data_IF_281249904489
#
_entry.id   IF_281249904489
#
_cell.length_a   1.000
_cell.length_b   1.000
_cell.length_c   1.000
_cell.angle_alpha   90.00
_cell.angle_beta   90.00
_cell.angle_gamma   90.00
#
_symmetry.space_group_name_H-M   'P 1'
#
loop_
_entity.id
_entity.type
_entity.pdbx_description
1 polymer ?
#
# COMPACT_ATOMS: atom_id res chain seq x y z
N UNK A 1 -22.29 -4.32 -5.68
CA UNK A 1 -22.36 -2.95 -4.76
C UNK A 1 -21.09 -2.64 -3.86
N UNK A 2 -19.69 -1.62 -4.68
CA UNK A 2 -18.96 -1.45 -4.13
C UNK A 2 -18.83 -0.18 -4.46
N UNK A 3 -19.22 0.72 -3.40
CA UNK A 3 -18.32 2.11 -3.98
C UNK A 3 -17.81 2.26 -2.50
N UNK A 4 -16.35 2.18 -2.58
CA UNK A 4 -15.56 2.86 -1.49
C UNK A 4 -14.64 3.62 -2.11
N UNK A 5 -15.08 4.67 -1.77
CA UNK A 5 -14.35 6.27 -1.93
C UNK A 5 -14.13 6.45 -0.53
N UNK A 6 -12.79 5.64 -0.28
CA UNK A 6 -12.22 5.47 1.29
C UNK A 6 -12.14 7.45 1.22
N UNK A 7 -12.51 8.00 2.36
CA UNK A 7 -12.48 9.15 2.56
C UNK A 7 -10.66 9.27 3.04
N UNK A 8 -10.30 10.03 2.59
CA UNK A 8 -8.89 10.04 2.58
C UNK A 8 -8.28 10.76 4.06
N UNK A 9 -8.66 9.67 5.40
CA UNK A 9 -8.26 9.76 6.61
C UNK A 9 -6.94 9.40 6.66
N UNK A 10 -5.86 9.55 7.02
CA UNK A 10 -5.01 9.27 7.42
C UNK A 10 -5.27 7.83 8.61
N UNK A 11 -5.71 6.73 8.93
CA UNK A 11 -5.44 6.09 9.73
C UNK A 11 -3.80 5.77 10.13
N UNK A 12 -3.00 6.21 10.89
CA UNK A 12 -1.65 5.57 11.61
C UNK A 12 -1.79 4.49 12.34
N UNK A 13 -3.34 3.74 12.92
CA UNK A 13 -2.69 2.89 13.79
C UNK A 13 -3.22 1.83 12.67
N UNK A 14 -3.78 1.45 11.28
CA UNK A 14 -4.28 0.62 10.40
C UNK A 14 -2.49 0.60 9.58
N UNK A 15 -2.06 1.70 9.30
CA UNK A 15 -0.70 1.46 8.60
C UNK A 15 0.39 1.18 9.47
N UNK A 16 0.15 1.20 11.09
CA UNK A 16 1.28 0.83 11.60
C UNK A 16 0.77 -0.63 12.38
N UNK A 17 0.00 -1.42 11.37
CA UNK A 17 -0.49 -2.62 11.98
C UNK A 17 1.45 -3.40 12.35
N UNK A 18 0.96 -3.79 13.54
CA UNK A 18 1.58 -5.11 13.85
C UNK A 18 2.13 -6.71 12.75
N UNK A 19 3.09 -6.62 12.75
CA UNK A 19 3.48 -8.27 12.12
C UNK A 19 3.26 -9.41 13.35
N UNK A 20 2.81 -10.46 12.87
CA UNK A 20 2.50 -11.58 13.70
C UNK A 20 3.91 -12.60 13.76
N UNK A 21 4.12 -13.28 14.75
CA UNK A 21 5.29 -14.61 14.90
C UNK A 21 4.92 -15.96 14.49
N UNK A 22 5.59 -15.76 12.55
CA UNK A 22 5.01 -16.99 12.58
C UNK A 22 6.72 -18.14 12.08
N UNK A 23 6.80 -18.64 13.15
CA UNK A 23 7.96 -20.21 13.70
C UNK A 23 8.58 -20.76 13.01
N UNK A 24 7.49 -21.12 11.73
CA UNK A 24 8.20 -21.82 10.21
C UNK A 24 8.95 -21.20 9.59
N UNK A 25 8.90 -19.67 9.59
CA UNK A 25 9.42 -18.50 8.90
C UNK A 25 10.88 -18.42 9.55
N UNK A 26 12.22 -18.32 9.08
CA UNK A 26 13.61 -18.14 9.91
C UNK A 26 13.86 -16.95 10.25
N UNK A 27 13.93 -16.92 11.95
CA UNK A 27 14.67 -15.59 12.62
C UNK A 27 15.21 -14.45 11.86
N UNK A 28 15.91 -15.30 11.00
CA UNK A 28 17.34 -14.18 9.67
C UNK A 28 16.20 -13.53 8.90
N UNK A 29 15.18 -13.86 8.48
CA UNK A 29 13.83 -13.42 7.55
C UNK A 29 13.23 -11.69 8.55
N UNK A 30 13.20 -12.06 9.80
CA UNK A 30 12.35 -10.77 10.46
C UNK A 30 13.53 -10.08 10.62
N UNK A 31 14.70 -10.10 11.28
CA UNK A 31 15.89 -9.13 10.62
C UNK A 31 16.37 -8.69 9.52
N UNK A 32 15.75 -9.04 8.22
CA UNK A 32 16.04 -8.67 6.73
C UNK A 32 14.52 -7.85 6.60
N UNK A 33 13.18 -8.16 7.18
CA UNK A 33 12.01 -7.06 6.92
C UNK A 33 12.94 -6.12 8.18
N UNK A 34 13.06 -6.36 9.28
CA UNK A 34 13.36 -4.79 9.85
C UNK A 34 14.93 -3.96 9.04
N UNK A 35 15.46 -4.65 8.69
CA UNK A 35 16.83 -3.70 7.76
C UNK A 35 15.80 -2.85 6.36
N UNK A 36 14.69 -3.79 5.82
CA UNK A 36 14.45 -3.40 4.60
C UNK A 36 13.33 -2.20 5.32
N UNK A 37 12.64 -2.13 6.53
CA UNK A 37 11.66 -1.34 7.33
C UNK A 37 12.57 0.18 7.06
N UNK A 38 13.81 -0.04 7.88
CA UNK A 38 14.52 1.34 7.97
C UNK A 38 15.19 1.62 6.75
N UNK A 39 15.69 1.03 5.46
CA UNK A 39 15.98 1.59 4.40
C UNK A 39 14.58 2.33 3.66
N UNK A 40 12.94 1.60 3.84
CA UNK A 40 12.03 2.59 3.60
C UNK A 40 12.17 4.17 4.06
N UNK A 41 11.89 4.02 5.40
CA UNK A 41 12.38 5.09 6.29
C UNK A 41 13.36 6.53 5.60
N UNK A 42 14.42 5.52 5.25
CA UNK A 42 15.48 6.57 4.90
C UNK A 42 15.34 7.09 3.56
N UNK A 43 14.25 6.72 2.58
CA UNK A 43 13.38 7.24 1.60
C UNK A 43 12.65 8.13 2.02
N UNK A 44 11.86 8.00 3.12
CA UNK A 44 10.70 9.04 3.91
C UNK A 44 11.36 10.12 4.68
N UNK A 45 12.58 9.79 4.74
CA UNK A 45 13.49 10.80 5.09
C UNK A 45 13.85 11.97 4.11
N UNK A 46 14.26 11.44 2.83
CA UNK A 46 14.84 12.33 1.80
C UNK A 46 13.50 12.89 1.24
N UNK A 47 12.42 12.10 0.88
CA UNK A 47 11.00 12.66 0.41
C UNK A 47 10.57 13.83 1.46
N UNK A 48 10.90 14.07 2.87
CA UNK A 48 10.28 14.63 4.07
C UNK A 48 9.26 14.58 3.76
N UNK A 49 8.54 13.00 3.82
CA UNK A 49 7.53 12.30 3.98
C UNK A 49 7.47 12.13 5.38
N UNK A 50 7.26 13.44 6.54
CA UNK A 50 6.91 12.85 7.95
C UNK A 50 5.90 11.86 8.68
N UNK A 51 4.67 11.77 7.53
CA UNK A 51 3.41 10.90 8.20
C UNK A 51 4.13 9.48 7.78
N UNK A 52 4.37 9.14 6.63
CA UNK A 52 5.22 7.86 6.47
C UNK A 52 6.35 7.27 7.39
N UNK A 53 7.12 8.24 7.03
CA UNK A 53 8.52 7.75 7.89
C UNK A 53 8.18 7.78 9.58
N UNK A 54 7.08 8.27 9.89
CA UNK A 54 6.16 8.20 11.65
C UNK A 54 5.65 6.59 11.71
N UNK A 55 5.08 6.15 10.56
CA UNK A 55 4.60 4.63 10.53
C UNK A 55 5.57 3.97 10.16
N UNK A 56 6.66 4.03 9.48
CA UNK A 56 7.78 3.00 9.08
C UNK A 56 8.69 2.85 10.21
N UNK A 57 8.96 4.13 11.03
CA UNK A 57 9.13 3.89 12.42
C UNK A 57 8.69 3.19 13.71
N UNK A 58 7.85 3.59 13.57
CA UNK A 58 6.94 2.90 14.68
C UNK A 58 6.87 1.08 14.27
N UNK A 59 6.68 0.63 13.16
CA UNK A 59 6.40 -0.67 12.62
C UNK A 59 7.61 -1.45 12.83
N UNK A 60 9.00 -0.75 12.47
CA UNK A 60 10.15 -1.15 13.10
C UNK A 60 9.98 -1.47 14.47
N UNK A 61 9.84 -0.41 15.36
CA UNK A 61 9.99 -0.64 16.82
C UNK A 61 9.16 -1.64 17.19
N UNK A 62 7.89 -1.79 16.77
CA UNK A 62 7.13 -3.05 16.89
C UNK A 62 7.67 -4.53 16.40
N UNK A 63 8.00 -4.24 15.48
CA UNK A 63 8.60 -5.58 14.82
C UNK A 63 10.04 -5.82 15.97
N UNK A 64 10.34 -5.19 16.09
CA UNK A 64 11.70 -5.39 16.96
C UNK A 64 11.89 -5.56 18.70
N UNK A 65 10.46 -5.08 19.16
CA UNK A 65 10.02 -5.51 20.50
C UNK A 65 9.24 -5.82 21.18
N UNK A 66 8.00 -6.73 20.00
CA UNK A 66 6.89 -7.56 20.52
C UNK A 66 6.99 -8.47 18.95
N UNK A 67 7.80 -8.70 17.59
CA UNK A 67 7.69 -9.69 17.08
C UNK A 67 9.25 -10.46 17.23
N UNK A 68 10.45 -9.89 17.01
CA UNK A 68 11.48 -10.91 16.80
C UNK A 68 11.29 -11.54 18.04
N UNK A 69 11.56 -10.83 19.35
CA UNK A 69 12.42 -11.58 20.65
C UNK A 69 11.11 -12.50 21.13
N UNK A 70 9.61 -13.02 20.29
CA UNK A 70 8.81 -13.96 20.63
C UNK A 70 9.29 -14.90 19.57
N UNK A 71 10.09 -15.20 18.80
CA UNK A 71 10.31 -16.25 17.88
C UNK A 71 11.37 -17.26 18.80
N UNK A 72 10.68 -18.65 18.35
CA UNK A 72 11.71 -19.57 19.32
C UNK A 72 13.15 -19.47 18.85
N UNK A 73 13.03 -19.24 17.95
CA UNK A 73 15.04 -19.29 17.82
C UNK A 73 15.90 -18.14 18.11
N UNK A 74 14.94 -17.14 18.70
CA UNK A 74 15.49 -16.03 19.20
C UNK A 74 16.29 -15.93 20.19
N UNK A 75 16.18 -16.97 21.40
CA UNK A 75 17.00 -17.14 22.54
C UNK A 75 18.65 -17.40 21.78
N UNK A 76 18.46 -18.63 21.01
CA UNK A 76 19.50 -19.55 20.96
C UNK A 76 20.42 -17.91 19.58
N UNK A 77 19.61 -16.99 19.15
CA UNK A 77 20.68 -16.33 18.19
C UNK A 77 21.78 -15.29 18.62
N UNK A 78 22.84 -14.73 17.58
CA UNK A 78 24.02 -14.27 18.75
C UNK A 78 23.86 -13.14 18.77
N UNK A 79 24.37 -12.56 19.77
CA UNK A 79 24.02 -11.29 20.71
C UNK A 79 24.65 -10.22 19.86
N UNK A 80 25.55 -10.69 18.86
CA UNK A 80 25.86 -9.08 17.84
C UNK A 80 24.89 -9.20 16.86
N UNK A 81 24.23 -9.66 16.88
CA UNK A 81 22.83 -9.28 15.95
C UNK A 81 21.73 -8.42 16.65
N UNK A 82 21.37 -8.89 17.86
CA UNK A 82 20.74 -8.44 19.35
C UNK A 82 21.08 -6.70 19.68
N UNK A 83 22.24 -6.48 20.01
CA UNK A 83 22.84 -5.61 19.87
C UNK A 83 22.97 -4.71 19.27
N UNK A 84 23.27 -4.60 17.69
CA UNK A 84 22.39 -4.17 16.74
C UNK A 84 21.32 -3.38 16.48
N UNK A 85 20.17 -4.71 16.66
CA UNK A 85 18.79 -3.98 16.61
C UNK A 85 18.49 -2.90 17.88
N UNK A 86 18.90 -3.60 19.02
CA UNK A 86 19.22 -2.56 20.54
C UNK A 86 19.12 -0.92 20.06
N UNK A 87 20.26 -0.72 19.45
CA UNK A 87 21.06 0.38 18.74
C UNK A 87 19.86 1.35 17.86
N UNK A 88 19.98 0.52 17.04
CA UNK A 88 18.97 1.18 15.98
C UNK A 88 17.04 1.32 16.54
N UNK A 89 16.81 0.57 16.96
CA UNK A 89 15.53 0.72 18.16
C UNK A 89 15.54 2.29 19.04
N UNK A 90 16.48 1.86 19.72
CA UNK A 90 16.88 3.28 21.00
C UNK A 90 16.66 4.65 19.48
N UNK A 91 17.87 4.61 18.26
CA UNK A 91 17.63 5.91 17.23
C UNK A 91 16.03 6.01 16.87
N UNK A 92 15.85 4.77 16.78
CA UNK A 92 14.25 4.99 15.90
C UNK A 92 12.86 5.83 16.95
N UNK A 93 13.52 5.08 18.04
CA UNK A 93 12.31 5.86 19.14
C UNK A 93 12.76 6.93 19.86
N UNK A 94 13.91 7.57 19.57
CA UNK A 94 14.27 9.29 19.68
C UNK A 94 13.82 9.67 18.83
N UNK A 95 13.86 9.36 17.07
CA UNK A 95 13.20 10.32 15.91
C UNK A 95 11.92 9.85 16.02
N UNK A 96 11.23 9.18 16.51
CA UNK A 96 9.69 9.07 16.72
C UNK A 96 9.20 10.19 18.15
N UNK A 97 9.76 10.31 18.86
CA UNK A 97 9.48 11.24 19.96
C UNK A 97 9.32 12.87 19.18
N UNK A 98 10.43 13.10 18.54
CA UNK A 98 10.63 14.93 17.70
C UNK A 98 9.71 14.28 16.38
N UNK A 99 9.47 13.51 16.06
CA UNK A 99 8.22 13.30 15.01
C UNK A 99 6.70 13.76 15.49
N UNK A 100 6.68 13.20 16.76
CA UNK A 100 4.90 13.16 17.10
C UNK A 100 4.54 14.70 17.35
N UNK A 101 5.37 15.55 17.76
CA UNK A 101 3.99 16.77 17.36
C UNK A 101 4.18 17.34 15.78
N UNK A 102 5.47 16.84 14.65
CA UNK A 102 5.01 17.21 13.87
C UNK A 102 3.84 16.98 12.94
N UNK A 103 3.67 15.47 13.06
CA UNK A 103 2.60 14.56 12.65
C UNK A 103 1.27 15.24 13.09
N UNK A 104 0.91 15.33 14.42
CA UNK A 104 0.15 15.56 14.69
C UNK A 104 -0.24 17.26 14.44
N UNK A 105 0.65 17.71 14.27
CA UNK A 105 0.81 19.31 13.38
C UNK A 105 -0.53 19.21 12.04
N UNK A 106 0.67 18.27 10.86
CA UNK A 106 0.30 17.96 9.97
C UNK A 106 -1.12 17.08 10.06
N UNK A 107 -1.37 15.72 10.44
CA UNK A 107 -3.02 15.49 10.77
C UNK A 107 -4.22 16.58 10.68
N UNK A 108 -3.51 17.16 11.53
CA UNK A 108 -4.63 18.64 12.09
C UNK A 108 -4.78 19.62 10.65
N UNK A 109 -3.78 19.45 9.97
CA UNK A 109 -3.65 20.66 9.11
C UNK A 109 -4.67 19.98 7.58
N UNK A 110 -4.43 18.87 7.66
CA UNK A 110 -5.12 17.72 6.61
C UNK A 110 -7.00 17.88 6.91
N UNK A 111 -6.81 17.71 7.88
CA UNK A 111 -8.42 17.64 8.81
C UNK A 111 -8.98 19.20 8.44
N UNK A 112 -8.80 20.59 8.55
CA UNK A 112 -8.74 21.44 8.23
C UNK A 112 -9.16 21.59 7.20
N UNK A 113 -8.17 21.20 5.96
CA UNK A 113 -7.83 21.48 4.70
C UNK A 113 -9.20 20.89 3.74
N UNK A 114 -9.86 19.10 4.48
CA UNK A 114 -10.76 18.57 4.30
C UNK A 114 -12.74 19.16 4.73
N UNK A 115 -12.50 19.95 5.71
CA UNK A 115 -13.94 20.37 6.48
C UNK A 115 -14.11 21.51 5.58
N UNK A 116 -13.16 22.65 5.28
CA UNK A 116 -13.04 23.79 4.70
C UNK A 116 -13.62 23.27 2.94
N UNK A 117 -13.20 22.33 2.01
CA UNK A 117 -13.94 22.11 0.67
C UNK A 117 -15.20 21.53 1.35
N UNK A 118 -15.50 20.48 2.33
CA UNK A 118 -16.77 19.81 2.59
C UNK A 118 -18.08 21.15 2.31
N UNK A 119 -17.17 22.03 3.08
CA UNK A 119 -18.17 23.65 3.28
C UNK A 119 -17.99 23.93 2.03
N UNK A 120 -17.64 24.09 1.30
CA UNK A 120 -17.44 25.01 -0.41
C UNK A 120 -18.64 24.14 -1.01
N UNK A 121 -18.49 22.87 -1.10
CA UNK A 121 -19.37 21.45 -2.04
C UNK A 121 -20.83 21.93 -1.69
N UNK A 122 -21.46 22.10 0.03
CA UNK A 122 -22.55 22.09 0.56
C UNK A 122 -23.24 23.55 -0.45
N UNK A 123 -22.29 25.23 -0.27
CA UNK A 123 -23.04 25.80 -1.29
C UNK A 123 -23.23 25.98 -2.15
N UNK A 124 -22.47 24.70 -3.08
CA UNK A 124 -22.82 24.44 -5.06
C UNK A 124 -24.29 23.81 -5.11
N UNK A 125 -24.23 22.68 -3.88
CA UNK A 125 -25.48 22.09 -4.61
C UNK A 125 -26.78 23.01 -4.23
N UNK A 126 -26.89 23.76 -3.11
CA UNK A 126 -28.04 24.52 -3.16
C UNK A 126 -27.98 25.63 -3.59
N UNK A 127 -27.27 25.54 -4.80
CA UNK A 127 -27.94 26.37 -5.98
C UNK A 127 -28.53 26.03 -7.11
N UNK A 128 -27.97 24.52 -7.37
CA UNK A 128 -28.57 23.67 -8.47
C UNK A 128 -29.75 22.96 -8.29
N UNK A 129 -30.56 22.80 -7.27
CA UNK A 129 -31.55 22.21 -6.46
C UNK A 129 -32.52 23.03 -7.15
N UNK A 130 -32.51 24.47 -7.73
CA UNK A 130 -33.52 25.64 -7.82
C UNK A 130 -33.87 26.04 -9.28
N UNK A 131 -33.03 25.34 -10.57
CA UNK A 131 -33.44 25.56 -11.89
C UNK A 131 -33.44 24.19 -12.77
N UNK A 132 -34.62 23.87 -12.36
CA UNK A 132 -34.81 22.73 -13.82
C UNK A 132 -36.70 22.99 -13.44
N UNK A 133 -36.83 23.89 -14.55
CA UNK A 133 -38.23 23.97 -14.61
C UNK A 133 -38.41 22.88 -15.84
N UNK A 134 -40.30 21.95 -15.77
CA UNK A 134 -40.18 21.09 -17.37
C UNK A 134 -41.09 21.43 -17.54
N UNK A 135 -40.61 21.65 -18.93
CA UNK A 135 -41.10 22.17 -20.12
C UNK A 135 -41.56 20.99 -20.98
N UNK A 136 -42.93 20.24 -20.68
CA UNK A 136 -43.63 19.56 -21.55
C UNK A 136 -44.04 20.39 -22.55
N UNK A 137 -43.28 19.77 -24.03
CA UNK A 137 -44.30 19.96 -25.39
C UNK A 137 -43.98 18.34 -25.91
N UNK A 138 -45.54 18.24 -25.82
CA UNK A 138 -45.42 17.12 -26.82
C UNK A 138 -45.58 17.69 -28.03
N UNK A 139 -44.99 16.71 -29.17
CA UNK A 139 -45.27 16.36 -30.86
C UNK A 139 -45.27 15.54 -31.53
N UNK A 140 -46.42 14.72 -31.80
CA UNK A 140 -46.47 13.28 -33.42
C UNK A 140 -46.08 13.28 -33.99
N UNK A 141 -46.01 12.50 -34.87
CA UNK A 141 -45.73 11.59 -36.01
C UNK A 141 -44.17 11.07 -36.87
N UNK A 142 -44.03 10.48 -36.93
CA UNK A 142 -44.62 8.95 -37.57
C UNK A 142 -43.69 8.45 -38.49
N UNK A 143 -43.88 7.27 -38.65
CA UNK A 143 -43.27 6.39 -39.77
C UNK A 143 -41.67 5.64 -39.99
N UNK A 144 -41.46 4.94 -39.88
CA UNK A 144 -41.69 3.83 -40.42
C UNK A 144 -40.76 2.59 -40.34
N UNK A 145 -41.18 1.00 -40.09
CA UNK A 145 -41.01 -0.13 -40.77
C UNK A 145 -39.68 -0.45 -41.17
N UNK A 146 -38.76 -1.26 -40.37
CA UNK A 146 -38.10 -2.32 -41.37
C UNK A 146 -37.20 -3.37 -40.77
N UNK A 147 -37.81 -4.28 -40.40
CA UNK A 147 -36.80 -5.61 -40.10
C UNK A 147 -35.86 -6.00 -41.19
N UNK A 148 -34.44 -5.99 -40.62
CA UNK A 148 -33.75 -7.27 -41.43
C UNK A 148 -32.63 -7.86 -40.34
N UNK A 149 -33.01 -8.82 -40.48
CA UNK A 149 -32.00 -10.06 -39.76
C UNK A 149 -30.54 -10.14 -39.49
N UNK A 150 -30.35 -10.02 -38.60
CA UNK A 150 -28.86 -10.76 -38.57
C UNK A 150 -28.83 -12.23 -38.62
N UNK A 151 -27.83 -12.73 -39.39
CA UNK A 151 -27.37 -14.10 -39.25
C UNK A 151 -26.26 -14.27 -38.23
N UNK A 152 -26.16 -15.13 -37.61
CA UNK A 152 -25.06 -15.48 -36.75
C UNK A 152 -24.41 -16.66 -37.33
N UNK A 153 -23.09 -17.05 -37.36
CA UNK A 153 -22.79 -17.88 -37.25
C UNK A 153 -21.39 -18.08 -36.49
N UNK A 154 -21.53 -19.16 -35.10
CA UNK A 154 -19.81 -19.42 -35.09
C UNK A 154 -18.99 -19.34 -34.28
N UNK A 155 -19.21 -19.58 -32.86
CA UNK A 155 -17.89 -20.12 -32.36
C UNK A 155 -17.71 -21.22 -32.60
N UNK A 156 -16.71 -22.40 -32.22
CA UNK A 156 -16.04 -22.20 -30.37
C UNK A 156 -14.82 -22.68 -30.96
N UNK A 157 -13.79 -21.84 -29.74
CA UNK A 157 -13.02 -22.64 -29.05
C UNK A 157 -11.57 -23.53 -29.05
N UNK A 158 -11.45 -23.61 -28.09
CA UNK A 158 -10.29 -24.49 -27.59
C UNK A 158 -8.53 -23.61 -27.09
N UNK A 159 -8.10 -23.70 -26.00
CA UNK A 159 -7.17 -24.18 -25.73
C UNK A 159 -5.41 -24.48 -26.11
N UNK A 160 -4.48 -23.86 -25.90
CA UNK A 160 -3.81 -24.53 -24.89
C UNK A 160 -2.36 -23.23 -24.14
N UNK A 161 -2.73 -23.73 -23.10
CA UNK A 161 -1.31 -23.38 -22.09
C UNK A 161 -0.06 -24.17 -22.98
N UNK A 162 0.84 -23.56 -23.13
CA UNK A 162 2.12 -24.57 -23.51
C UNK A 162 3.73 -24.03 -22.91
N UNK A 163 3.71 -24.28 -21.61
CA UNK A 163 4.86 -24.67 -20.88
C UNK A 163 5.82 -25.17 -21.44
N UNK A 164 7.36 -24.70 -21.49
CA UNK A 164 8.62 -25.88 -21.50
C UNK A 164 9.34 -25.43 -22.91
N UNK A 165 10.87 -25.61 -22.49
CA UNK A 165 11.53 -26.34 -21.35
C UNK A 165 12.69 -25.71 -21.35
N UNK A 166 13.59 -25.99 -20.50
CA UNK A 166 15.06 -26.10 -19.94
C UNK A 166 15.50 -26.58 -21.13
N UNK A 167 16.67 -26.44 -21.42
CA UNK A 167 17.92 -27.61 -21.28
C UNK A 167 18.99 -27.09 -21.34
N UNK A 168 20.33 -28.18 -21.38
CA UNK A 168 21.31 -28.13 -20.13
C UNK A 168 22.87 -27.62 -20.67
N UNK A 169 23.37 -27.52 -20.06
CA UNK A 169 24.77 -27.39 -20.07
C UNK A 169 26.03 -27.89 -21.02
N UNK A 170 27.13 -27.28 -21.33
CA UNK A 170 28.25 -28.00 -21.88
C UNK A 170 29.50 -26.74 -21.26
N UNK A 171 30.50 -27.28 -20.63
CA UNK A 171 31.98 -27.17 -20.15
C UNK A 171 32.84 -26.36 -21.14
N UNK A 172 33.37 -25.67 -21.35
CA UNK A 172 34.46 -25.58 -21.92
C UNK A 172 36.46 -25.67 -21.19
N UNK A 173 37.22 -26.66 -21.27
CA UNK A 173 38.31 -26.71 -20.67
C UNK A 173 39.59 -25.25 -20.97
N UNK A 174 39.94 -24.91 -19.51
CA UNK A 174 41.60 -25.69 -19.93
C UNK A 174 42.60 -24.65 -20.47
N UNK A 175 43.44 -23.91 -20.21
CA UNK A 175 44.29 -23.47 -20.81
C UNK A 175 44.34 -22.05 -20.09
N UNK A 176 45.61 -21.84 -19.38
CA UNK A 176 47.26 -21.98 -19.69
C UNK A 176 48.01 -21.77 -18.09
N UNK A 177 49.09 -22.72 -18.14
CA UNK A 177 49.88 -22.96 -17.47
C UNK A 177 51.12 -21.76 -18.08
N UNK A 178 51.73 -21.11 -16.99
CA UNK A 178 52.78 -20.23 -16.70
C UNK A 178 53.34 -19.96 -15.26
#
# INVERSE_FOLDING_TARGET
>A
MRSSAGSGRINIAASAQRLDVDNRISLRYYYRIADNILKQADIFREENNVIDLYVMLLRYSSLVTETIPCHRDYRTSLPIAKSSLKKKLLNALTELEKLKPIVQQKIDELNRKHSDQMNGTVYFHQNISSAWTPVRKQTLTHSDTNKVSRPALRGPAYQSLRNQPYSPARPVDDQFRR
#
